data_IF_301467794766
#
_entry.id   IF_301467794766
#
_cell.length_a   1.000
_cell.length_b   1.000
_cell.length_c   1.000
_cell.angle_alpha   90.00
_cell.angle_beta   90.00
_cell.angle_gamma   90.00
#
_symmetry.space_group_name_H-M   'P 1'
#
loop_
_entity.id
_entity.type
_entity.pdbx_description
1 polymer ?
#
# COMPACT_ATOMS: atom_id res chain seq x y z
N UNK A 1 34.09 -7.21 11.86
CA UNK A 1 34.03 -6.16 10.93
C UNK A 1 32.67 -7.38 9.10
N UNK A 2 33.23 -7.66 8.48
CA UNK A 2 32.91 -8.84 7.81
C UNK A 2 31.44 -9.63 8.71
N UNK A 3 31.70 -10.71 9.90
CA UNK A 3 31.22 -11.03 10.38
C UNK A 3 29.73 -10.57 11.33
N UNK A 4 29.82 -9.18 10.95
CA UNK A 4 28.51 -8.44 11.60
C UNK A 4 27.39 -8.15 10.42
N UNK A 5 28.78 -7.83 9.68
CA UNK A 5 27.83 -7.41 7.88
C UNK A 5 26.79 -8.83 7.89
N UNK A 6 27.50 -9.66 7.53
CA UNK A 6 26.83 -11.29 7.33
C UNK A 6 25.50 -11.28 8.12
N UNK A 7 25.98 -11.30 8.90
CA UNK A 7 24.50 -11.71 10.18
C UNK A 7 23.54 -10.45 10.31
N UNK A 8 23.85 -9.48 10.01
CA UNK A 8 22.56 -8.64 9.57
C UNK A 8 21.78 -8.57 8.31
N UNK A 9 22.81 -9.40 7.07
CA UNK A 9 22.18 -9.67 5.47
C UNK A 9 21.60 -11.14 6.04
N UNK A 10 22.43 -11.73 6.41
CA UNK A 10 21.30 -13.12 6.69
C UNK A 10 19.60 -12.84 7.89
N UNK A 11 19.93 -11.99 8.64
CA UNK A 11 18.55 -11.10 9.21
C UNK A 11 17.50 -10.46 8.65
N UNK A 12 18.20 -9.62 7.32
CA UNK A 12 17.09 -9.64 6.72
C UNK A 12 16.33 -9.85 5.86
N UNK A 13 17.09 -11.52 5.16
CA UNK A 13 16.64 -12.30 4.79
C UNK A 13 15.58 -13.65 5.36
N UNK A 14 16.06 -13.33 6.18
CA UNK A 14 14.94 -14.66 6.65
C UNK A 14 13.67 -13.76 7.50
N UNK A 15 13.61 -12.31 7.30
CA UNK A 15 12.51 -11.82 7.34
C UNK A 15 11.35 -11.69 6.41
N UNK A 16 12.49 -11.84 5.02
CA UNK A 16 11.32 -11.82 3.79
C UNK A 16 10.35 -12.89 3.50
N UNK A 17 10.66 -14.20 4.20
CA UNK A 17 10.75 -15.71 3.78
C UNK A 17 9.14 -16.02 4.65
N UNK A 18 9.04 -15.52 5.28
CA UNK A 18 7.75 -15.87 6.13
C UNK A 18 6.55 -15.33 5.71
N UNK A 19 6.40 -14.58 4.60
CA UNK A 19 5.19 -13.64 4.30
C UNK A 19 4.18 -14.06 3.14
N UNK A 20 3.84 -15.49 3.13
CA UNK A 20 3.24 -15.88 1.65
C UNK A 20 1.53 -16.06 2.24
N UNK A 21 1.38 -16.33 3.97
CA UNK A 21 0.21 -16.61 4.45
C UNK A 21 0.14 -15.94 5.68
N UNK A 22 0.68 -15.10 5.55
CA UNK A 22 0.22 -13.78 6.52
C UNK A 22 0.18 -12.39 5.63
N UNK A 23 0.70 -12.93 4.20
CA UNK A 23 -0.08 -11.26 3.49
C UNK A 23 -1.32 -11.52 3.38
N UNK A 24 -1.61 -12.13 3.54
CA UNK A 24 -3.29 -11.95 2.64
C UNK A 24 -4.14 -11.36 3.77
N UNK A 25 -4.43 -11.43 5.06
CA UNK A 25 -4.74 -10.90 6.26
C UNK A 25 -4.18 -9.52 6.26
N UNK A 26 -2.79 -9.13 6.04
CA UNK A 26 -2.04 -7.80 5.97
C UNK A 26 -2.79 -6.98 5.02
N UNK A 27 -3.18 -7.55 3.80
CA UNK A 27 -3.27 -6.36 2.90
C UNK A 27 -5.20 -6.41 2.89
N UNK A 28 -5.66 -6.99 3.59
CA UNK A 28 -6.55 -6.34 4.14
C UNK A 28 -6.81 -5.30 4.89
N UNK A 29 -6.05 -5.45 6.21
CA UNK A 29 -5.83 -4.23 7.10
C UNK A 29 -5.11 -2.99 6.80
N UNK A 30 -4.70 -3.15 5.38
CA UNK A 30 -3.92 -2.09 5.18
C UNK A 30 -4.79 -1.07 4.74
N UNK A 31 -4.36 0.45 4.36
CA UNK A 31 -6.02 1.28 3.76
C UNK A 31 -6.70 1.01 2.46
N UNK A 32 -5.65 0.30 1.78
CA UNK A 32 -6.28 0.18 0.22
C UNK A 32 -7.33 -1.43 0.80
N UNK A 33 -6.73 -1.90 1.35
CA UNK A 33 -7.97 -3.57 1.51
C UNK A 33 -8.88 -2.89 2.51
N UNK A 34 -8.84 -2.12 3.64
CA UNK A 34 -10.03 -1.43 4.24
C UNK A 34 -11.25 -0.75 3.03
N UNK A 35 -10.06 0.47 2.57
CA UNK A 35 -11.11 1.05 1.23
C UNK A 35 -11.96 0.10 0.50
N UNK A 36 -11.43 -0.89 -0.33
CA UNK A 36 -11.97 -1.95 -1.10
C UNK A 36 -13.10 -2.36 -0.52
N UNK A 37 -13.15 -2.68 0.96
CA UNK A 37 -14.10 -3.64 1.46
C UNK A 37 -15.19 -2.66 1.99
N UNK A 38 -15.04 -1.71 2.19
CA UNK A 38 -15.77 -0.33 2.78
C UNK A 38 -16.40 -0.01 1.14
N UNK A 39 -16.21 -0.15 -0.10
CA UNK A 39 -16.18 0.34 -1.13
C UNK A 39 -17.36 -1.33 -1.61
N UNK A 40 -17.08 -2.84 -1.71
CA UNK A 40 -18.03 -3.57 -1.24
C UNK A 40 -19.33 -3.47 -0.14
N UNK A 41 -19.37 -3.04 0.62
CA UNK A 41 -20.23 -3.06 1.47
C UNK A 41 -21.51 -1.73 1.20
N UNK A 42 -20.92 -0.18 0.58
CA UNK A 42 -21.63 0.43 -0.06
C UNK A 42 -22.28 -0.02 -1.35
N UNK A 43 -21.64 -0.48 -2.56
CA UNK A 43 -22.75 -1.13 -3.17
C UNK A 43 -23.07 -2.55 -2.83
N UNK A 44 -22.87 -3.25 -1.82
CA UNK A 44 -23.68 -4.44 -1.57
C UNK A 44 -25.03 -3.65 -0.70
N UNK A 45 -24.82 -2.79 0.16
CA UNK A 45 -26.00 -2.40 0.72
C UNK A 45 -27.00 -1.58 -0.23
N UNK A 46 -26.29 -0.76 -1.07
CA UNK A 46 -27.23 -0.09 -2.24
C UNK A 46 -28.17 -1.59 -3.16
N UNK A 47 -27.31 -2.34 -3.58
CA UNK A 47 -28.35 -2.86 -4.34
C UNK A 47 -29.53 -4.00 -3.11
N UNK A 48 -28.98 -4.13 -2.11
CA UNK A 48 -30.21 -5.14 -0.85
C UNK A 48 -29.77 -3.99 0.28
N UNK A 49 -30.80 -3.35 0.63
CA UNK A 49 -30.63 -2.01 1.65
C UNK A 49 -31.04 -3.08 2.65
N UNK A 50 -31.84 -3.96 2.68
CA UNK A 50 -32.78 -4.73 3.77
C UNK A 50 -32.27 -6.06 4.06
N UNK A 51 -30.93 -7.00 3.57
CA UNK A 51 -30.58 -7.69 3.92
C UNK A 51 -29.57 -7.93 5.07
N UNK A 52 -29.48 -9.13 5.84
CA UNK A 52 -28.83 -9.71 6.70
C UNK A 52 -27.11 -9.92 5.92
N UNK A 53 -26.23 -9.55 6.74
CA UNK A 53 -24.93 -9.30 6.31
C UNK A 53 -24.28 -10.70 6.08
N UNK A 54 -24.38 -11.09 7.20
CA UNK A 54 -24.07 -12.90 7.45
C UNK A 54 -24.39 -13.58 5.98
N UNK A 55 -26.03 -13.39 5.24
CA UNK A 55 -26.06 -14.10 4.21
C UNK A 55 -25.36 -13.54 2.46
N UNK A 56 -24.80 -12.42 2.74
CA UNK A 56 -23.58 -12.15 1.91
C UNK A 56 -22.13 -12.03 2.11
N UNK A 57 -21.93 -12.36 3.41
CA UNK A 57 -20.51 -12.53 4.37
C UNK A 57 -19.64 -13.20 3.46
N UNK A 58 -19.81 -14.52 2.91
CA UNK A 58 -19.30 -15.39 1.63
C UNK A 58 -19.01 -14.72 0.44
N UNK A 59 -20.12 -13.84 -0.01
CA UNK A 59 -20.09 -13.38 -0.82
C UNK A 59 -18.92 -11.95 -1.04
N UNK A 60 -19.06 -11.52 -0.41
CA UNK A 60 -17.86 -9.92 -0.07
C UNK A 60 -16.56 -10.56 0.13
N UNK A 61 -16.56 -11.44 1.11
CA UNK A 61 -14.74 -12.09 1.25
C UNK A 61 -14.05 -12.80 0.38
N UNK A 62 -15.00 -13.15 -0.13
CA UNK A 62 -14.43 -13.94 -1.63
C UNK A 62 -14.31 -12.84 -2.77
N UNK A 63 -15.02 -12.36 -2.85
CA UNK A 63 -14.56 -10.97 -3.70
C UNK A 63 -13.34 -10.18 -3.31
N UNK A 64 -13.49 -9.65 -1.91
CA UNK A 64 -12.53 -8.90 -1.60
C UNK A 64 -11.42 -9.81 -1.64
N UNK A 65 -11.08 -11.11 -1.22
CA UNK A 65 -10.06 -11.69 -1.16
C UNK A 65 -9.74 -12.58 -2.36
N UNK A 66 -10.08 -13.03 -3.14
CA UNK A 66 -9.99 -13.79 -4.76
C UNK A 66 -9.98 -12.74 -5.91
N UNK A 67 -10.68 -11.66 -5.40
CA UNK A 67 -11.11 -11.04 -6.38
C UNK A 67 -10.05 -9.64 -6.59
N UNK A 68 -10.28 -8.87 -5.58
CA UNK A 68 -9.51 -7.20 -5.69
C UNK A 68 -7.92 -7.62 -4.75
N UNK A 69 -8.03 -8.04 -3.94
CA UNK A 69 -6.40 -8.55 -2.93
C UNK A 69 -5.66 -9.28 -3.73
N UNK A 70 -5.66 -10.39 -4.46
CA UNK A 70 -5.05 -10.81 -5.41
C UNK A 70 -4.55 -9.95 -6.52
N UNK A 71 -5.55 -9.48 -7.54
CA UNK A 71 -5.08 -8.55 -8.23
C UNK A 71 -4.12 -7.21 -8.04
N UNK A 72 -4.62 -6.90 -6.89
CA UNK A 72 -4.12 -5.35 -6.68
C UNK A 72 -2.74 -5.61 -6.16
N UNK A 73 -2.35 -6.64 -5.20
CA UNK A 73 -0.78 -7.55 -4.78
C UNK A 73 0.34 -7.74 -6.16
N UNK A 74 -0.29 -8.18 -6.33
CA UNK A 74 0.51 -8.77 -8.04
C UNK A 74 0.57 -7.60 -8.53
N UNK A 75 0.08 -6.47 -8.74
CA UNK A 75 0.12 -5.24 -9.32
C UNK A 75 1.27 -4.36 -8.69
N UNK A 76 1.09 -4.27 -7.53
CA UNK A 76 2.19 -3.64 -6.43
C UNK A 76 3.53 -4.43 -6.72
N UNK A 77 3.30 -5.35 -6.26
CA UNK A 77 4.64 -6.24 -6.50
C UNK A 77 5.52 -6.04 -7.44
N UNK A 78 4.31 -6.50 -8.78
CA UNK A 78 5.47 -5.90 -10.13
C UNK A 78 6.03 -4.51 -9.95
N UNK A 79 5.37 -3.24 -9.80
CA UNK A 79 5.62 -2.31 -9.50
C UNK A 79 6.95 -2.11 -8.42
N UNK A 80 7.23 -2.99 -7.77
CA UNK A 80 8.18 -2.74 -6.53
C UNK A 80 9.84 -3.31 -7.54
N UNK A 81 9.35 -4.23 -8.60
CA UNK A 81 10.30 -5.28 -9.15
C UNK A 81 10.26 -3.82 -10.36
N UNK A 82 9.86 -3.72 -11.04
CA UNK A 82 10.29 -2.18 -11.85
C UNK A 82 10.84 -0.76 -11.22
N UNK A 83 10.89 -0.74 -9.67
CA UNK A 83 11.29 0.57 -9.41
C UNK A 83 12.79 0.22 -9.11
N UNK A 84 13.38 -1.01 -8.87
CA UNK A 84 14.74 -0.78 -8.68
C UNK A 84 15.80 -0.15 -9.66
N UNK A 85 15.59 0.41 -10.49
CA UNK A 85 16.05 1.26 -11.94
C UNK A 85 15.91 3.39 -11.67
N UNK A 86 15.14 3.64 -10.57
CA UNK A 86 14.51 4.92 -10.93
C UNK A 86 14.38 5.66 -9.74
N UNK A 87 15.02 6.87 -9.21
CA UNK A 87 14.72 7.75 -8.08
C UNK A 87 13.37 8.49 -7.50
N UNK A 88 12.74 8.14 -6.95
CA UNK A 88 11.33 8.16 -7.01
C UNK A 88 11.19 9.35 -6.29
N UNK A 89 11.37 9.87 -5.47
CA UNK A 89 11.13 11.26 -4.13
C UNK A 89 11.77 12.14 -4.87
N UNK A 90 13.17 11.80 -4.84
CA UNK A 90 13.98 13.15 -5.80
C UNK A 90 13.47 13.87 -6.86
N UNK A 91 12.83 13.03 -7.61
CA UNK A 91 12.48 13.25 -9.10
C UNK A 91 11.25 13.78 -9.19
N UNK A 92 10.41 13.28 -8.04
CA UNK A 92 9.13 13.75 -7.87
C UNK A 92 7.76 12.94 -9.00
N UNK A 93 9.02 11.94 -10.02
CA UNK A 93 8.26 10.60 -10.24
C UNK A 93 7.72 9.91 -9.39
N UNK A 94 6.05 9.82 -9.37
CA UNK A 94 5.72 8.49 -8.83
C UNK A 94 5.00 7.83 -9.27
N UNK A 95 5.21 7.41 -10.37
CA UNK A 95 4.85 6.75 -11.66
C UNK A 95 4.73 5.31 -11.79
N UNK A 96 5.64 4.59 -10.45
CA UNK A 96 4.70 3.31 -9.62
C UNK A 96 3.50 3.37 -9.17
N UNK A 97 3.28 4.48 -8.46
CA UNK A 97 2.09 4.78 -8.09
C UNK A 97 0.49 4.76 -8.78
N UNK A 98 1.26 5.75 -10.25
CA UNK A 98 0.17 5.87 -11.32
C UNK A 98 -0.13 5.20 -12.19
N UNK A 99 1.20 3.86 -11.94
CA UNK A 99 0.78 2.65 -12.94
C UNK A 99 -0.04 1.77 -12.15
N UNK A 100 -0.25 1.01 -10.84
CA UNK A 100 -0.75 0.47 -10.31
C UNK A 100 -1.56 1.08 -10.10
N UNK A 101 -2.49 2.54 -10.07
CA UNK A 101 -3.81 3.06 -10.30
C UNK A 101 -4.29 2.75 -11.76
N UNK A 102 -3.42 2.74 -12.47
CA UNK A 102 -3.75 2.40 -14.16
C UNK A 102 -3.74 0.98 -13.99
N UNK A 103 -3.50 0.50 -13.77
CA UNK A 103 -3.50 -1.22 -13.53
C UNK A 103 -4.55 -1.90 -13.31
N UNK A 104 -5.48 -1.11 -11.92
CA UNK A 104 -6.74 -1.51 -10.96
C UNK A 104 -7.50 -1.20 -12.36
N UNK A 105 -7.72 0.44 -12.80
CA UNK A 105 -8.54 0.74 -13.71
C UNK A 105 -8.48 0.01 -14.86
N UNK A 106 -7.60 -0.57 -15.20
CA UNK A 106 -7.60 -0.86 -16.79
C UNK A 106 -6.69 -1.77 -17.24
N UNK A 107 -6.19 -2.86 -16.17
CA UNK A 107 -5.44 -3.98 -16.34
C UNK A 107 -6.55 -5.40 -15.88
N UNK A 108 -7.44 -5.17 -16.09
CA UNK A 108 -8.55 -6.60 -16.20
C UNK A 108 -8.74 -6.98 -14.72
N UNK A 109 -8.60 -6.09 -13.46
CA UNK A 109 -8.64 -6.15 -11.73
C UNK A 109 -10.36 -6.03 -11.49
N UNK A 110 -10.71 -5.05 -12.04
CA UNK A 110 -12.49 -4.73 -12.13
C UNK A 110 -12.95 -6.35 -12.99
N UNK A 111 -12.56 -6.71 -14.11
CA UNK A 111 -13.39 -7.48 -15.19
C UNK A 111 -13.23 -8.99 -14.23
N UNK A 112 -11.95 -8.83 -13.57
CA UNK A 112 -11.61 -10.45 -12.78
C UNK A 112 -12.10 -10.64 -11.44
N UNK A 113 -12.88 -9.42 -10.96
CA UNK A 113 -13.70 -9.37 -10.05
C UNK A 113 -15.16 -9.52 -10.57
N UNK A 114 -15.76 -9.04 -11.59
CA UNK A 114 -16.93 -9.16 -12.15
C UNK A 114 -17.23 -10.49 -12.18
N UNK A 115 -16.27 -11.40 -12.90
CA UNK A 115 -16.30 -12.71 -13.12
C UNK A 115 -16.73 -13.74 -11.92
N UNK A 116 -15.56 -13.10 -11.10
CA UNK A 116 -15.72 -13.89 -9.98
C UNK A 116 -17.00 -13.70 -9.13
N UNK A 117 -17.67 -12.19 -8.87
CA UNK A 117 -18.94 -12.23 -8.59
C UNK A 117 -20.03 -13.05 -9.11
N UNK A 118 -20.06 -13.52 -10.47
CA UNK A 118 -20.95 -13.98 -11.21
C UNK A 118 -20.50 -15.70 -10.69
N UNK A 119 -19.23 -15.99 -10.67
CA UNK A 119 -19.31 -17.55 -9.76
C UNK A 119 -19.56 -17.79 -8.24
N UNK A 120 -18.90 -16.83 -8.02
CA UNK A 120 -19.47 -16.95 -6.45
C UNK A 120 -21.01 -16.96 -5.99
N UNK A 121 -22.27 -15.64 -6.98
CA UNK A 121 -23.42 -16.06 -7.08
C UNK A 121 -23.67 -16.96 -7.52
N UNK A 122 -23.53 -18.12 -8.57
CA UNK A 122 -24.02 -19.44 -8.84
C UNK A 122 -23.71 -20.28 -7.93
N UNK A 123 -22.40 -20.43 -7.19
CA UNK A 123 -22.04 -21.56 -6.12
C UNK A 123 -23.13 -20.98 -4.99
N UNK A 124 -23.01 -20.18 -4.80
CA UNK A 124 -23.59 -20.05 -3.13
C UNK A 124 -25.36 -19.91 -3.51
N UNK A 125 -25.92 -20.18 -4.23
CA UNK A 125 -27.30 -20.20 -5.07
C UNK A 125 -27.38 -21.98 -4.91
N UNK A 126 -26.63 -22.71 -5.37
CA UNK A 126 -26.54 -24.05 -5.57
C UNK A 126 -25.95 -24.53 -4.14
N UNK A 127 -25.57 -23.69 -3.05
CA UNK A 127 -25.40 -24.50 -1.98
C UNK A 127 -26.85 -24.04 -1.28
N UNK A 128 -27.95 -23.26 -1.89
CA UNK A 128 -28.80 -22.51 -0.79
C UNK A 128 -28.59 -21.87 0.11
N UNK A 129 -27.47 -20.92 0.25
CA UNK A 129 -26.89 -20.05 1.09
C UNK A 129 -27.59 -18.81 0.69
N UNK A 130 -27.75 -18.61 -0.26
CA UNK A 130 -28.93 -17.48 -0.75
C UNK A 130 -29.92 -17.71 -1.57
N UNK A 131 -31.14 -17.10 -1.76
CA UNK A 131 -32.15 -17.54 -2.69
C UNK A 131 -31.59 -16.73 -3.96
N UNK A 132 -32.24 -17.86 -5.02
CA UNK A 132 -31.93 -16.88 -6.19
C UNK A 132 -32.30 -15.51 -6.70
N UNK A 133 -33.09 -14.86 -5.98
CA UNK A 133 -33.72 -13.55 -6.17
C UNK A 133 -32.56 -12.78 -5.68
N UNK A 134 -32.38 -12.88 -4.36
CA UNK A 134 -31.06 -12.25 -3.85
C UNK A 134 -29.98 -12.43 -4.84
N UNK A 135 -29.23 -13.34 -5.13
CA UNK A 135 -28.15 -13.98 -6.29
C UNK A 135 -28.51 -12.92 -7.68
N UNK A 136 -29.58 -12.94 -8.27
CA UNK A 136 -30.26 -12.01 -9.30
C UNK A 136 -30.17 -10.84 -9.42
N UNK A 137 -30.63 -10.22 -8.41
CA UNK A 137 -30.68 -9.01 -7.81
C UNK A 137 -29.10 -8.24 -7.54
N UNK A 138 -28.18 -8.88 -6.78
CA UNK A 138 -26.88 -8.66 -6.75
C UNK A 138 -25.93 -9.29 -8.59
N UNK A 139 -26.47 -10.21 -9.50
CA UNK A 139 -25.86 -10.08 -10.50
C UNK A 139 -26.02 -8.98 -11.50
N UNK A 140 -27.68 -8.52 -11.46
CA UNK A 140 -28.11 -7.32 -12.20
C UNK A 140 -27.42 -5.96 -12.19
N UNK A 141 -27.19 -5.67 -10.66
CA UNK A 141 -26.58 -5.00 -9.64
C UNK A 141 -24.94 -4.70 -10.10
N UNK A 142 -24.43 -5.55 -10.58
CA UNK A 142 -23.19 -5.72 -10.05
C UNK A 142 -21.83 -4.63 -10.51
N UNK A 143 -22.87 -4.07 -11.61
CA UNK A 143 -21.97 -2.55 -11.60
C UNK A 143 -21.90 -1.71 -10.63
N UNK A 144 -22.65 -1.57 -9.96
CA UNK A 144 -23.14 -0.69 -8.67
C UNK A 144 -21.70 -0.98 -7.37
N UNK A 145 -21.44 -2.41 -7.60
CA UNK A 145 -20.88 -3.01 -6.51
C UNK A 145 -19.60 -2.65 -7.45
N UNK A 146 -19.17 -2.63 -8.30
CA UNK A 146 -17.70 -2.95 -9.04
C UNK A 146 -17.52 -0.51 -9.24
N UNK A 147 -18.50 -0.25 -9.63
CA UNK A 147 -18.20 1.14 -9.27
C UNK A 147 -17.70 2.19 -8.24
N UNK A 148 -18.59 1.21 -7.00
CA UNK A 148 -18.30 1.63 -5.62
C UNK A 148 -17.21 1.44 -5.12
N UNK A 149 -16.22 -0.05 -5.54
CA UNK A 149 -15.20 -0.13 -5.31
C UNK A 149 -14.14 0.68 -6.26
N UNK A 150 -14.07 0.73 -7.40
CA UNK A 150 -13.31 1.65 -8.15
C UNK A 150 -13.57 2.83 -7.75
N UNK A 151 -13.93 3.68 -7.63
CA UNK A 151 -14.25 5.17 -7.07
C UNK A 151 -13.39 5.09 -5.40
N UNK A 152 -14.06 3.99 -4.52
CA UNK A 152 -13.04 4.33 -3.38
C UNK A 152 -11.42 3.72 -3.96
N UNK A 153 -11.18 2.87 -4.56
CA UNK A 153 -9.33 2.83 -4.93
C UNK A 153 -9.00 3.88 -5.55
N UNK A 154 -9.70 4.61 -6.47
CA UNK A 154 -9.54 5.65 -7.14
C UNK A 154 -8.91 6.89 -6.07
N UNK A 155 -9.69 7.36 -5.03
CA UNK A 155 -9.83 8.19 -3.96
C UNK A 155 -8.49 8.11 -3.10
N UNK A 156 -8.93 6.73 -3.06
CA UNK A 156 -7.49 5.68 -2.29
C UNK A 156 -6.01 6.02 -2.55
N UNK A 157 -5.68 5.69 -4.51
CA UNK A 157 -4.80 6.03 -4.89
C UNK A 157 -4.04 7.91 -5.39
N UNK A 158 -5.35 8.60 -4.81
CA UNK A 158 -5.48 9.95 -4.94
C UNK A 158 -4.54 10.78 -3.29
N UNK A 159 -5.02 9.77 -2.66
CA UNK A 159 -4.75 10.20 -1.48
C UNK A 159 -3.14 9.66 -1.29
N UNK A 160 -2.87 7.99 -2.17
CA UNK A 160 -1.22 7.73 -2.11
C UNK A 160 -0.58 8.88 -2.61
N UNK A 161 -0.60 9.54 -3.64
CA UNK A 161 -0.24 10.38 -4.69
C UNK A 161 0.18 11.67 -3.93
N UNK A 162 -1.02 12.27 -3.16
CA UNK A 162 -0.97 13.73 -2.18
C UNK A 162 0.38 13.35 -1.09
N UNK A 163 0.14 12.05 -0.26
CA UNK A 163 1.41 11.89 0.66
C UNK A 163 2.30 11.42 0.17
N UNK A 164 2.44 10.74 -1.00
CA UNK A 164 4.08 11.00 -1.77
C UNK A 164 4.60 12.17 -2.42
N UNK A 165 3.72 13.18 -2.85
CA UNK A 165 3.61 14.62 -2.74
C UNK A 165 4.75 15.63 -1.79
N UNK A 166 3.91 15.31 -0.64
CA UNK A 166 4.12 16.28 0.48
C UNK A 166 5.62 15.26 1.31
N UNK A 167 5.69 14.46 1.41
CA UNK A 167 6.86 13.10 2.06
C UNK A 167 8.10 13.86 0.75
N UNK A 168 7.92 14.04 -0.50
CA UNK A 168 9.06 14.80 -1.00
C UNK A 168 9.03 15.79 -0.96
N UNK A 169 8.30 16.83 -0.27
CA UNK A 169 8.68 17.86 0.11
C UNK A 169 9.12 18.24 1.59
N UNK A 170 8.63 17.45 2.25
CA UNK A 170 9.27 17.47 3.68
C UNK A 170 10.95 16.90 3.79
N UNK A 171 10.90 15.75 2.69
CA UNK A 171 12.05 15.20 2.60
C UNK A 171 12.98 16.41 1.98
N UNK A 172 12.79 17.07 1.29
CA UNK A 172 13.59 18.24 0.52
C UNK A 172 13.86 19.58 1.49
N UNK A 173 12.84 19.72 2.72
CA UNK A 173 12.87 20.53 3.83
C UNK A 173 14.03 20.21 4.55
N UNK A 174 13.93 19.23 5.01
CA UNK A 174 14.57 18.38 5.72
C UNK A 174 16.63 18.57 5.45
N UNK A 175 16.85 18.15 4.42
CA UNK A 175 18.07 18.32 3.77
C UNK A 175 18.30 19.75 3.81
N UNK A 176 17.65 21.22 3.55
CA UNK A 176 17.91 22.34 3.46
C UNK A 176 18.18 22.46 5.24
N UNK A 177 17.59 21.80 5.69
CA UNK A 177 18.21 22.21 7.21
C UNK A 177 19.17 21.32 7.76
N UNK A 178 19.32 20.09 7.16
CA UNK A 178 20.58 19.37 7.21
C UNK A 178 21.66 20.37 6.90
N UNK A 179 21.91 21.09 5.42
CA UNK A 179 22.91 21.57 5.31
C UNK A 179 22.67 23.22 6.21
N UNK A 180 22.34 23.32 7.01
CA UNK A 180 22.05 24.98 7.79
C UNK A 180 22.90 24.55 9.07
N UNK A 181 23.12 23.19 9.34
CA UNK A 181 22.92 22.72 10.34
C UNK A 181 22.07 22.85 11.64
N UNK A 182 20.72 22.44 11.00
CA UNK A 182 19.28 23.18 11.78
C UNK A 182 18.73 22.13 12.72
N UNK A 183 18.89 21.31 13.67
CA UNK A 183 18.48 20.47 13.98
C UNK A 183 16.97 20.33 14.10
N UNK A 184 16.70 21.50 14.85
CA UNK A 184 15.05 21.87 15.43
C UNK A 184 13.97 21.81 14.20
N UNK A 185 14.79 22.42 12.67
CA UNK A 185 14.12 22.67 11.47
C UNK A 185 14.09 20.91 10.73
N UNK A 186 15.03 20.49 11.00
CA UNK A 186 14.84 18.80 10.71
C UNK A 186 13.88 17.85 11.32
N UNK A 187 13.83 18.16 12.87
CA UNK A 187 12.79 17.05 13.81
C UNK A 187 11.43 17.68 13.01
N UNK A 188 11.17 18.58 13.18
CA UNK A 188 9.97 19.47 12.90
C UNK A 188 9.74 18.18 11.08
N UNK A 189 10.60 18.49 10.15
CA UNK A 189 9.96 17.88 9.01
C UNK A 189 10.61 16.38 9.11
N UNK A 190 11.21 15.54 9.97
CA UNK A 190 11.74 14.39 10.28
C UNK A 190 9.95 13.96 11.12
N UNK A 191 9.35 14.32 11.67
CA UNK A 191 8.15 14.00 12.28
C UNK A 191 6.96 14.03 10.86
N UNK A 192 6.72 14.89 10.16
CA UNK A 192 6.27 15.21 9.31
C UNK A 192 6.46 13.73 8.28
N UNK A 193 7.87 13.62 8.07
CA UNK A 193 7.88 11.98 7.17
C UNK A 193 7.09 10.72 7.83
N UNK A 194 7.62 10.52 8.98
CA UNK A 194 6.95 9.86 9.43
C UNK A 194 5.89 9.35 9.46
N UNK A 195 5.29 10.69 9.67
CA UNK A 195 3.37 10.49 9.38
C UNK A 195 2.98 10.57 8.19
N UNK A 196 3.28 10.42 7.23
CA UNK A 196 3.59 10.16 5.37
C UNK A 196 3.92 8.82 5.44
N UNK A 197 4.75 8.54 5.79
CA UNK A 197 5.22 6.83 5.77
C UNK A 197 4.35 6.10 6.37
N UNK A 198 3.44 5.71 7.30
CA UNK A 198 2.41 5.44 8.25
C UNK A 198 1.17 4.88 7.18
N UNK A 199 0.94 5.59 5.85
CA UNK A 199 0.00 6.58 5.08
C UNK A 199 0.30 5.23 3.90
N UNK A 200 1.43 5.55 3.44
CA UNK A 200 2.23 5.17 2.22
C UNK A 200 1.93 3.27 1.90
N UNK A 201 1.32 3.19 0.61
CA UNK A 201 1.47 1.55 0.30
C UNK A 201 3.21 1.56 0.30
N UNK A 202 3.94 0.28 0.67
CA UNK A 202 5.31 0.03 0.83
C UNK A 202 5.95 0.13 -0.66
N UNK A 203 5.82 0.93 -1.38
CA UNK A 203 6.16 1.28 -2.59
C UNK A 203 7.93 1.04 -2.47
N UNK A 204 9.34 0.07 -3.40
CA UNK A 204 10.67 0.31 -2.22
C UNK A 204 11.12 1.50 -2.70
N UNK A 205 11.06 2.05 -3.75
CA UNK A 205 11.44 3.54 -4.37
C UNK A 205 11.01 4.83 -3.10
N UNK A 206 9.81 4.60 -2.70
CA UNK A 206 9.58 5.43 -2.29
C UNK A 206 10.10 5.59 -0.77
N UNK A 207 9.86 4.80 -0.26
CA UNK A 207 10.22 4.18 1.36
C UNK A 207 12.00 4.40 1.24
N UNK A 208 12.46 3.88 0.31
CA UNK A 208 14.35 3.44 0.99
C UNK A 208 14.68 4.87 0.97
N UNK A 209 14.36 5.98 -0.15
CA UNK A 209 14.98 7.28 0.54
C UNK A 209 14.46 8.02 1.40
N UNK A 210 13.29 8.10 1.98
CA UNK A 210 12.78 8.38 3.37
C UNK A 210 13.22 7.66 4.63
N UNK A 211 13.49 6.40 4.23
CA UNK A 211 14.60 5.21 5.48
C UNK A 211 16.04 6.10 5.66
N UNK A 212 16.60 6.50 4.73
CA UNK A 212 17.72 7.22 4.74
C UNK A 212 17.82 8.63 5.14
N UNK A 213 16.50 9.37 5.54
CA UNK A 213 17.06 10.56 6.23
C UNK A 213 16.25 9.84 7.42
N UNK A 214 15.60 8.96 7.54
CA UNK A 214 15.21 8.72 9.06
C UNK A 214 16.62 8.07 10.13
N UNK A 215 17.37 7.11 8.98
CA UNK A 215 18.79 6.96 9.49
C UNK A 215 20.02 7.85 9.94
N UNK A 216 19.84 8.91 8.92
CA UNK A 216 20.65 10.03 9.05
C UNK A 216 19.52 10.82 10.26
N UNK A 217 18.54 11.16 10.41
CA UNK A 217 18.09 11.74 11.41
C UNK A 217 18.76 11.60 12.97
N UNK A 218 18.13 10.24 13.14
CA UNK A 218 18.56 9.27 13.96
C UNK A 218 20.01 8.97 14.77
N UNK A 219 20.90 9.16 13.32
CA UNK A 219 22.51 9.23 13.76
C UNK A 219 22.60 10.68 14.71
N UNK A 220 22.41 11.53 13.71
CA UNK A 220 22.45 12.99 14.26
C UNK A 220 21.60 13.26 15.45
N UNK A 221 20.63 12.81 15.73
CA UNK A 221 20.18 12.97 17.14
C UNK A 221 20.63 12.58 18.38
N UNK A 222 21.48 11.34 18.08
CA UNK A 222 21.91 9.83 18.84
C UNK A 222 23.41 10.95 19.25
N UNK A 223 23.87 11.11 18.31
CA UNK A 223 24.98 12.42 18.44
C UNK A 223 25.54 13.49 19.44
N UNK A 224 24.24 13.62 19.91
CA UNK A 224 24.51 14.93 20.33
C UNK A 224 23.91 16.21 19.85
N UNK A 225 23.56 15.71 18.52
CA UNK A 225 23.12 16.74 17.23
C UNK A 225 24.42 17.72 16.98
N UNK A 226 25.35 16.49 16.63
CA UNK A 226 26.83 16.88 16.00
C UNK A 226 26.10 16.36 14.16
N UNK A 227 26.40 17.27 13.24
CA UNK A 227 26.32 17.63 11.76
C UNK A 227 28.08 16.83 11.35
N UNK A 228 29.17 16.73 12.36
CA UNK A 228 30.42 16.55 11.98
C UNK A 228 30.33 14.87 11.65
N UNK A 229 29.79 14.08 10.77
CA UNK A 229 29.87 12.56 11.03
C UNK A 229 30.76 12.13 9.82
N UNK A 230 31.59 11.11 10.35
CA UNK A 230 32.11 10.24 9.28
C UNK A 230 32.01 9.69 8.49
N UNK A 231 32.50 9.97 7.11
CA UNK A 231 32.41 9.08 5.80
C UNK A 231 31.88 7.92 6.47
N UNK A 232 31.75 7.10 7.41
CA UNK A 232 32.21 5.35 7.36
C UNK A 232 30.58 5.23 7.89
N UNK A 233 30.18 6.44 8.85
CA UNK A 233 28.45 6.72 9.18
C UNK A 233 27.75 7.21 8.06
N UNK A 234 27.85 7.91 7.64
CA UNK A 234 27.12 8.70 6.48
C UNK A 234 27.01 7.80 5.11
N UNK A 235 28.00 6.41 4.97
CA UNK A 235 27.83 4.96 4.37
C UNK A 235 26.88 4.37 4.98
N UNK A 236 27.48 3.89 6.18
CA UNK A 236 26.38 3.05 6.89
C UNK A 236 24.85 3.53 7.25
N UNK A 237 24.48 4.83 7.04
CA UNK A 237 23.04 5.23 7.47
C UNK A 237 22.33 5.04 6.17
N UNK A 238 23.37 4.99 4.88
CA UNK A 238 22.99 4.81 3.33
C UNK A 238 22.84 3.59 3.49
N UNK A 239 23.13 2.43 4.09
CA UNK A 239 23.18 0.98 3.53
C UNK A 239 21.84 0.27 3.83
N UNK A 240 21.80 0.60 5.17
CA UNK A 240 20.38 0.13 6.19
C UNK A 240 18.81 0.81 5.13
N UNK A 241 18.79 -0.35 4.19
CA UNK A 241 17.31 0.28 3.12
C UNK A 241 16.79 -1.20 3.63
#
# INVERSE_FOLDING_TARGET
MELLLNNIENNLNNQNKSIKEEDQKGFIETNIGKTINFGLDIGLRALLPNFIEEQIIDIKDTILKEGFSEGIKKVISSAMDFGKSTLGIFTGNFENISQVQTAVKNGGIIDGASQLIDTVLNKTVKKGVIPYGIANTIKRGKNVILNSVTNKIEEEFNNQLDAAEKLQKYSNNWKQYYEKQDFSGMEREYEKIKEKLKILIPIETTINEAKKIENMHTLIKNNGKQFNLTEEEIKLANLLN
#
